data_IF_637636243429
#
_entry.id   IF_637636243429
#
_cell.length_a   1.000
_cell.length_b   1.000
_cell.length_c   1.000
_cell.angle_alpha   90.00
_cell.angle_beta   90.00
_cell.angle_gamma   90.00
#
_symmetry.space_group_name_H-M   'P 1'
#
loop_
_entity.id
_entity.type
_entity.pdbx_description
1 polymer ?
#
# COMPACT_ATOMS: atom_id res chain seq x y z
N UNK A 1 -42.44 43.22 71.00
CA UNK A 1 -41.15 42.78 70.23
C UNK A 1 -41.58 41.23 70.21
N UNK A 2 -42.03 41.31 68.69
CA UNK A 2 -42.21 39.77 67.86
C UNK A 2 -41.33 39.05 67.80
N UNK A 3 -41.16 37.83 68.09
CA UNK A 3 -40.19 37.09 67.70
C UNK A 3 -40.35 35.95 66.62
N UNK A 4 -39.53 36.04 65.63
CA UNK A 4 -40.15 35.68 64.36
C UNK A 4 -39.12 34.18 64.31
N UNK A 5 -39.63 33.06 64.28
CA UNK A 5 -38.76 31.98 63.77
C UNK A 5 -39.39 31.35 62.46
N UNK A 6 -38.00 31.24 62.43
CA UNK A 6 -37.71 30.23 60.43
C UNK A 6 -37.63 28.73 60.68
N UNK A 7 -38.42 28.72 59.85
CA UNK A 7 -38.13 27.24 60.27
C UNK A 7 -37.22 26.84 58.30
N UNK A 8 -36.28 26.12 58.57
CA UNK A 8 -35.20 25.26 57.39
C UNK A 8 -36.08 23.92 57.05
N UNK A 9 -36.41 23.87 55.85
CA UNK A 9 -37.04 23.07 55.58
C UNK A 9 -36.05 22.09 54.49
N UNK A 10 -35.43 21.13 55.06
CA UNK A 10 -34.66 20.25 54.70
C UNK A 10 -34.83 19.57 53.55
N UNK A 11 -34.78 19.79 52.25
CA UNK A 11 -35.24 19.12 50.92
C UNK A 11 -33.86 18.18 51.00
N UNK A 12 -34.34 16.63 51.01
CA UNK A 12 -33.32 15.34 50.70
C UNK A 12 -33.54 15.40 49.39
N UNK A 13 -32.53 15.48 48.45
CA UNK A 13 -32.42 14.69 47.13
C UNK A 13 -32.11 12.76 47.38
N UNK A 14 -32.78 12.21 47.49
CA UNK A 14 -32.73 10.75 47.16
C UNK A 14 -32.58 10.65 45.35
N UNK A 15 -30.85 10.96 45.71
CA UNK A 15 -30.26 10.31 44.30
C UNK A 15 -30.26 8.42 44.10
N UNK A 16 -31.34 8.49 43.22
CA UNK A 16 -31.49 6.38 43.09
C UNK A 16 -30.61 6.78 42.10
N UNK A 17 -29.75 5.70 42.13
CA UNK A 17 -28.58 5.28 41.54
C UNK A 17 -29.09 4.10 40.38
N UNK A 18 -29.70 4.80 39.29
CA UNK A 18 -29.89 3.69 38.03
C UNK A 18 -29.20 2.52 37.87
N UNK A 19 -28.59 1.58 38.30
CA UNK A 19 -28.09 1.15 37.62
C UNK A 19 -28.17 -0.03 36.31
N UNK A 20 -27.34 0.91 35.60
CA UNK A 20 -27.84 0.24 34.03
C UNK A 20 -27.79 -1.21 34.10
N UNK A 21 -28.91 -1.85 33.53
CA UNK A 21 -28.55 -3.87 33.40
C UNK A 21 -27.28 -3.96 32.93
N UNK A 22 -27.14 -4.87 33.49
CA UNK A 22 -25.60 -5.56 33.24
C UNK A 22 -26.06 -6.01 31.64
N UNK A 23 -24.44 -5.73 30.80
CA UNK A 23 -24.59 -6.15 29.52
C UNK A 23 -24.91 -7.25 28.74
N UNK A 24 -26.08 -7.29 28.18
CA UNK A 24 -26.52 -8.50 27.65
C UNK A 24 -25.33 -9.86 26.70
N UNK A 25 -25.33 -11.11 27.29
CA UNK A 25 -24.17 -12.17 26.78
C UNK A 25 -24.04 -12.02 25.36
N UNK A 26 -23.30 -11.56 24.98
CA UNK A 26 -22.76 -11.51 24.04
C UNK A 26 -23.01 -12.90 23.00
N UNK A 27 -24.17 -12.96 22.40
CA UNK A 27 -24.83 -13.73 21.30
C UNK A 27 -23.63 -14.56 20.80
N UNK A 28 -23.29 -16.19 21.65
CA UNK A 28 -22.51 -16.92 21.24
C UNK A 28 -22.91 -17.74 19.61
N UNK A 29 -22.25 -18.10 18.89
CA UNK A 29 -22.22 -19.07 17.50
C UNK A 29 -22.61 -20.15 18.02
N UNK A 30 -23.88 -20.76 17.53
CA UNK A 30 -23.99 -21.83 17.25
C UNK A 30 -23.15 -22.68 16.32
N UNK A 31 -22.07 -23.37 16.55
CA UNK A 31 -21.64 -23.81 15.55
C UNK A 31 -21.95 -25.14 14.52
N UNK A 32 -23.05 -26.03 15.26
CA UNK A 32 -24.31 -27.22 14.57
C UNK A 32 -24.86 -26.24 13.32
N UNK A 33 -26.08 -25.20 13.97
CA UNK A 33 -26.55 -24.52 13.08
C UNK A 33 -25.78 -23.92 11.73
N UNK A 34 -24.32 -23.24 12.34
CA UNK A 34 -23.59 -22.83 11.37
C UNK A 34 -23.13 -23.69 10.15
N UNK A 35 -22.92 -24.91 10.54
CA UNK A 35 -22.58 -25.66 9.70
C UNK A 35 -23.46 -26.27 8.91
N UNK A 36 -24.62 -26.75 9.35
CA UNK A 36 -25.96 -27.13 8.45
C UNK A 36 -26.35 -25.80 7.88
N UNK A 37 -25.94 -24.44 7.55
CA UNK A 37 -25.85 -23.13 6.90
C UNK A 37 -24.55 -23.29 5.45
N UNK A 38 -23.33 -23.40 6.11
CA UNK A 38 -22.01 -24.21 5.09
C UNK A 38 -22.73 -25.31 4.40
N UNK A 39 -23.10 -26.14 4.81
CA UNK A 39 -23.44 -26.97 4.18
C UNK A 39 -24.27 -27.28 2.61
N UNK A 40 -25.50 -26.58 3.06
CA UNK A 40 -26.44 -25.84 2.09
C UNK A 40 -25.92 -24.80 0.73
N UNK A 41 -25.33 -23.58 1.82
CA UNK A 41 -25.41 -22.24 1.64
C UNK A 41 -23.98 -21.97 0.73
N UNK A 42 -22.92 -21.92 1.15
CA UNK A 42 -21.32 -21.90 0.89
C UNK A 42 -20.62 -22.89 0.36
N UNK A 43 -21.01 -24.70 0.49
CA UNK A 43 -19.76 -25.32 -0.02
C UNK A 43 -19.50 -25.37 -1.31
N UNK A 44 -20.47 -25.10 -1.71
CA UNK A 44 -20.34 -24.55 -3.37
C UNK A 44 -18.95 -24.02 -3.93
N UNK A 45 -18.40 -22.93 -2.83
CA UNK A 45 -17.44 -22.08 -3.26
C UNK A 45 -16.35 -22.00 -2.47
N UNK A 46 -16.77 -21.96 -1.14
CA UNK A 46 -15.42 -22.72 0.19
C UNK A 46 -15.61 -23.53 0.72
N UNK A 47 -16.29 -25.11 0.10
CA UNK A 47 -16.25 -25.85 0.71
C UNK A 47 -16.15 -26.12 2.19
N UNK A 48 -16.61 -27.42 2.67
CA UNK A 48 -17.16 -27.43 4.30
C UNK A 48 -15.73 -27.22 5.43
N UNK A 49 -14.90 -27.11 4.49
CA UNK A 49 -12.72 -27.10 5.45
C UNK A 49 -12.45 -25.99 5.48
N UNK A 50 -13.48 -24.97 4.38
CA UNK A 50 -13.35 -23.27 4.43
C UNK A 50 -12.59 -22.83 3.34
N UNK A 51 -12.16 -24.15 2.61
CA UNK A 51 -11.12 -24.01 1.44
C UNK A 51 -11.50 -23.22 0.31
N UNK A 52 -11.14 -22.13 -0.26
CA UNK A 52 -12.25 -21.36 -1.35
C UNK A 52 -11.33 -22.58 -2.88
N UNK A 53 -12.44 -22.55 -3.63
CA UNK A 53 -12.79 -24.10 -4.75
C UNK A 53 -11.87 -23.47 -5.61
N UNK A 54 -11.87 -21.98 -6.10
CA UNK A 54 -11.11 -21.75 -7.23
C UNK A 54 -10.37 -20.32 -6.76
N UNK A 55 -9.77 -19.76 -8.02
CA UNK A 55 -9.22 -18.15 -7.87
C UNK A 55 -9.90 -17.33 -7.81
N UNK A 56 -9.10 -16.24 -6.66
CA UNK A 56 -10.31 -15.43 -6.12
C UNK A 56 -11.13 -15.98 -5.76
N UNK A 57 -11.36 -17.13 -4.71
CA UNK A 57 -12.47 -17.20 -3.81
C UNK A 57 -11.54 -17.74 -2.24
N UNK A 58 -11.86 -16.87 -1.38
CA UNK A 58 -11.48 -16.81 -0.23
C UNK A 58 -11.40 -17.61 0.79
N UNK A 59 -10.32 -18.05 1.54
CA UNK A 59 -10.02 -19.11 2.59
C UNK A 59 -10.88 -18.74 3.70
N UNK A 60 -12.12 -19.17 4.34
CA UNK A 60 -12.67 -19.01 5.22
C UNK A 60 -12.27 -19.64 6.56
N UNK A 61 -11.45 -20.64 6.52
CA UNK A 61 -10.72 -21.62 7.67
C UNK A 61 -10.19 -20.49 8.64
N UNK A 62 -10.51 -21.00 9.48
CA UNK A 62 -9.13 -19.98 11.18
C UNK A 62 -8.92 -18.05 10.27
N UNK A 63 -10.32 -18.05 9.79
CA UNK A 63 -10.40 -16.35 10.14
C UNK A 63 -11.05 -15.72 11.72
N UNK A 64 -10.69 -14.78 11.57
CA UNK A 64 -11.49 -14.16 12.95
C UNK A 64 -12.86 -14.13 13.12
N UNK A 65 -13.48 -14.30 13.46
CA UNK A 65 -15.32 -14.55 13.76
C UNK A 65 -16.10 -13.29 12.96
N UNK A 66 -15.50 -12.66 14.08
CA UNK A 66 -15.73 -10.96 13.64
C UNK A 66 -15.74 -10.41 12.39
N UNK A 67 -14.33 -10.68 11.87
CA UNK A 67 -14.23 -10.51 10.04
C UNK A 67 -15.16 -10.86 9.46
N UNK A 68 -15.40 -12.11 9.72
CA UNK A 68 -16.43 -12.82 9.08
C UNK A 68 -17.78 -12.43 9.09
N UNK A 69 -17.96 -12.51 10.19
CA UNK A 69 -19.31 -11.42 10.25
C UNK A 69 -19.52 -10.34 9.83
N UNK A 70 -18.47 -9.33 9.65
CA UNK A 70 -18.56 -8.32 9.46
C UNK A 70 -18.69 -7.94 7.87
N UNK A 71 -18.06 -9.07 7.11
CA UNK A 71 -17.43 -9.05 6.06
C UNK A 71 -19.53 -9.55 4.68
N UNK A 72 -20.08 -10.74 5.85
CA UNK A 72 -21.24 -10.74 5.25
C UNK A 72 -22.31 -9.87 5.32
N UNK A 73 -21.90 -9.00 6.73
CA UNK A 73 -23.46 -7.87 6.97
C UNK A 73 -22.53 -7.03 6.08
N UNK A 74 -21.55 -6.87 5.32
CA UNK A 74 -21.18 -5.63 4.55
C UNK A 74 -21.54 -5.82 3.15
N UNK A 75 -21.79 -7.60 2.51
CA UNK A 75 -22.31 -7.98 1.59
C UNK A 75 -23.73 -7.62 1.50
N UNK A 76 -24.53 -8.11 2.53
CA UNK A 76 -25.96 -7.79 2.82
C UNK A 76 -26.30 -6.41 2.75
N UNK A 77 -25.45 -5.16 2.87
CA UNK A 77 -25.46 -3.89 3.22
C UNK A 77 -25.35 -3.20 2.17
N UNK A 78 -24.52 -3.85 1.04
CA UNK A 78 -24.10 -3.75 -0.22
C UNK A 78 -22.63 -2.88 -0.05
N UNK A 79 -22.35 -2.74 1.01
CA UNK A 79 -20.91 -2.12 1.33
C UNK A 79 -19.71 -2.84 0.60
N UNK A 80 -19.61 -3.76 0.12
CA UNK A 80 -18.84 -4.91 -0.60
C UNK A 80 -19.61 -5.84 -1.39
N UNK A 81 -19.12 -4.87 -2.97
CA UNK A 81 -19.84 -5.77 -4.59
C UNK A 81 -19.79 -6.94 -4.68
N UNK A 82 -20.57 -7.76 -4.15
CA UNK A 82 -21.20 -9.21 -5.31
C UNK A 82 -22.48 -9.36 -4.92
N UNK A 83 -22.76 -9.79 -6.17
CA UNK A 83 -24.19 -9.86 -6.32
C UNK A 83 -24.57 -11.25 -5.84
N UNK A 84 -23.89 -12.66 -6.00
CA UNK A 84 -24.30 -13.87 -4.92
C UNK A 84 -24.70 -13.58 -3.80
N UNK A 85 -23.25 -12.77 -3.34
CA UNK A 85 -23.03 -12.96 -2.05
C UNK A 85 -24.04 -12.02 -1.05
N UNK A 86 -24.43 -10.80 -1.76
CA UNK A 86 -25.54 -10.20 -1.56
C UNK A 86 -27.00 -10.78 -1.26
N UNK A 87 -27.06 -11.49 -2.47
CA UNK A 87 -28.24 -12.24 -2.62
C UNK A 87 -28.68 -13.12 -1.65
N UNK A 88 -27.84 -14.19 -1.44
CA UNK A 88 -27.30 -14.98 -0.95
C UNK A 88 -27.69 -14.35 0.92
N UNK A 89 -26.74 -13.31 1.61
CA UNK A 89 -27.08 -13.18 2.36
C UNK A 89 -27.92 -12.31 2.89
N UNK A 90 -29.34 -11.93 2.00
CA UNK A 90 -30.08 -10.98 2.17
C UNK A 90 -31.18 -11.84 3.06
N UNK A 91 -31.29 -13.40 2.69
CA UNK A 91 -32.03 -14.06 3.04
C UNK A 91 -31.81 -14.48 4.75
N UNK A 92 -30.92 -14.09 4.89
CA UNK A 92 -30.14 -14.94 6.13
C UNK A 92 -30.42 -14.03 7.55
N UNK A 93 -30.99 -14.95 8.71
CA UNK A 93 -30.87 -13.27 9.66
C UNK A 93 -29.71 -12.97 10.49
N UNK A 94 -29.73 -11.91 11.17
CA UNK A 94 -28.27 -12.00 12.19
C UNK A 94 -27.74 -12.87 12.91
N UNK A 95 -28.32 -13.93 13.58
CA UNK A 95 -28.01 -15.16 13.92
C UNK A 95 -27.23 -15.88 13.15
N UNK A 96 -28.11 -16.66 11.64
CA UNK A 96 -27.43 -17.01 10.85
C UNK A 96 -25.65 -16.62 10.19
N UNK A 97 -25.62 -15.60 10.02
CA UNK A 97 -24.70 -14.72 9.90
C UNK A 97 -23.63 -14.77 11.06
N UNK A 98 -24.05 -14.92 12.20
CA UNK A 98 -22.74 -15.22 13.53
C UNK A 98 -23.11 -16.70 13.43
N UNK A 99 -23.75 -17.52 13.21
CA UNK A 99 -23.10 -18.95 13.26
C UNK A 99 -22.33 -19.60 12.16
N UNK A 100 -22.88 -18.91 10.85
CA UNK A 100 -21.91 -19.82 10.02
C UNK A 100 -20.57 -18.98 9.66
N UNK A 101 -20.29 -17.15 10.41
CA UNK A 101 -19.21 -16.69 10.46
C UNK A 101 -18.45 -17.82 11.99
N UNK A 102 -18.67 -17.93 12.95
CA UNK A 102 -18.30 -18.99 13.72
C UNK A 102 -17.94 -20.30 13.35
N UNK A 103 -18.92 -20.80 12.80
CA UNK A 103 -18.42 -22.40 12.14
C UNK A 103 -17.01 -21.69 11.49
N UNK A 104 -16.81 -21.12 10.27
CA UNK A 104 -15.40 -21.25 9.83
C UNK A 104 -14.34 -20.63 10.21
N UNK A 105 -14.47 -19.86 10.89
CA UNK A 105 -13.73 -19.31 12.55
C UNK A 105 -13.42 -20.55 13.02
N UNK A 106 -14.01 -21.27 13.83
CA UNK A 106 -13.73 -22.90 14.57
C UNK A 106 -12.82 -23.87 13.86
N UNK A 107 -12.87 -23.84 12.53
CA UNK A 107 -11.98 -24.45 11.40
C UNK A 107 -10.45 -24.38 11.73
N UNK A 108 -9.56 -25.52 11.79
CA UNK A 108 -7.83 -25.00 11.37
C UNK A 108 -7.74 -24.40 10.21
N UNK A 109 -6.83 -23.52 10.54
CA UNK A 109 -5.76 -22.57 9.36
C UNK A 109 -6.00 -23.40 8.42
N UNK A 110 -5.74 -23.37 7.06
CA UNK A 110 -5.56 -24.43 5.65
C UNK A 110 -4.11 -24.21 6.07
N UNK A 111 -3.25 -25.51 5.57
CA UNK A 111 -1.90 -25.89 5.38
C UNK A 111 -1.85 -25.46 3.52
N UNK A 112 -1.63 -24.66 2.98
CA UNK A 112 -1.67 -24.34 2.12
C UNK A 112 -0.12 -24.60 1.57
N UNK A 113 -0.29 -25.66 0.48
CA UNK A 113 0.88 -26.03 -0.12
C UNK A 113 1.81 -24.16 -0.92
N UNK A 114 3.10 -23.72 -0.56
CA UNK A 114 3.24 -23.10 -1.44
C UNK A 114 2.70 -23.47 -3.04
N UNK A 115 2.43 -22.24 -3.85
CA UNK A 115 1.65 -22.52 -4.94
C UNK A 115 3.07 -22.87 -6.09
N UNK A 116 2.88 -24.35 -6.32
CA UNK A 116 4.31 -24.79 -7.56
C UNK A 116 3.98 -24.09 -8.61
N UNK A 117 4.98 -22.96 -8.77
CA UNK A 117 4.69 -22.43 -10.15
C UNK A 117 5.61 -20.99 -10.08
N UNK A 118 5.75 -20.52 -9.11
CA UNK A 118 6.46 -19.47 -9.62
C UNK A 118 7.65 -18.90 -9.09
N UNK A 119 9.08 -19.37 -9.73
CA UNK A 119 10.57 -19.65 -9.30
C UNK A 119 11.10 -17.87 -9.51
N UNK A 120 10.18 -17.23 -9.88
CA UNK A 120 10.61 -15.59 -9.49
C UNK A 120 9.21 -14.88 -9.09
N UNK A 121 9.73 -13.71 -7.78
CA UNK A 121 9.05 -12.68 -7.48
C UNK A 121 8.82 -11.44 -8.15
N UNK A 122 7.96 -10.75 -8.76
CA UNK A 122 8.02 -9.66 -9.34
C UNK A 122 9.25 -8.84 -9.42
N UNK A 123 10.10 -8.76 -7.94
CA UNK A 123 11.39 -8.00 -7.91
C UNK A 123 12.56 -8.76 -8.69
N UNK A 124 12.69 -10.22 -8.49
CA UNK A 124 13.58 -11.07 -9.13
C UNK A 124 13.50 -10.66 -10.72
N UNK A 125 12.14 -10.66 -10.95
CA UNK A 125 11.74 -10.76 -12.73
C UNK A 125 12.58 -9.15 -13.32
N UNK A 126 12.13 -8.17 -11.83
CA UNK A 126 12.31 -6.79 -12.34
C UNK A 126 14.12 -6.64 -12.04
N UNK A 127 14.79 -7.18 -11.12
CA UNK A 127 16.14 -7.33 -11.43
C UNK A 127 16.70 -7.87 -12.63
N UNK A 128 15.79 -9.41 -13.28
CA UNK A 128 16.66 -9.47 -14.47
C UNK A 128 16.31 -8.46 -15.52
N UNK A 129 15.29 -7.55 -15.55
CA UNK A 129 14.79 -6.65 -16.75
C UNK A 129 16.08 -5.62 -16.38
N UNK A 130 16.34 -5.00 -15.57
CA UNK A 130 17.06 -4.28 -14.79
C UNK A 130 18.47 -4.22 -15.72
N UNK A 131 18.76 -5.17 -15.95
CA UNK A 131 19.80 -5.64 -16.63
C UNK A 131 20.37 -5.13 -17.86
N UNK A 132 19.35 -5.13 -18.88
CA UNK A 132 19.60 -4.01 -19.56
C UNK A 132 19.72 -2.43 -19.74
N UNK A 133 19.25 -2.09 -18.45
CA UNK A 133 19.28 -0.62 -18.36
C UNK A 133 20.51 -0.22 -17.71
N UNK A 134 21.54 -1.16 -17.12
CA UNK A 134 22.66 -0.94 -16.27
C UNK A 134 24.06 -0.92 -17.22
N UNK A 135 23.95 -0.47 -18.39
CA UNK A 135 24.71 0.40 -19.02
C UNK A 135 24.65 1.31 -19.30
N UNK A 136 23.78 2.67 -18.82
CA UNK A 136 23.55 3.52 -19.08
C UNK A 136 23.05 4.24 -17.66
N UNK A 137 22.40 3.19 -16.84
CA UNK A 137 21.90 4.14 -15.58
C UNK A 137 22.41 3.58 -14.19
N UNK A 138 24.02 2.93 -14.87
CA UNK A 138 25.03 2.07 -13.56
C UNK A 138 24.34 1.05 -13.27
N UNK A 139 24.94 0.25 -12.11
CA UNK A 139 24.59 -0.67 -11.53
C UNK A 139 23.56 -0.66 -10.87
N UNK A 140 22.60 -1.33 -10.68
CA UNK A 140 21.36 -1.08 -9.43
C UNK A 140 20.55 0.17 -10.10
N UNK A 141 20.73 1.13 -10.88
CA UNK A 141 20.57 2.20 -11.21
C UNK A 141 21.05 3.26 -10.83
N UNK A 142 22.33 3.18 -10.39
CA UNK A 142 23.34 4.11 -9.77
C UNK A 142 23.87 4.73 -10.85
N UNK A 143 23.96 5.69 -11.49
CA UNK A 143 24.12 6.08 -12.85
C UNK A 143 25.78 7.07 -12.56
N UNK A 144 26.68 6.79 -13.40
CA UNK A 144 28.07 7.38 -13.37
C UNK A 144 28.48 8.18 -14.51
N UNK A 145 27.18 8.28 -15.54
CA UNK A 145 27.46 9.15 -16.49
C UNK A 145 26.60 10.33 -16.52
N UNK A 146 27.21 11.45 -16.25
CA UNK A 146 26.38 12.71 -16.74
C UNK A 146 25.42 12.64 -17.57
N UNK A 147 24.41 13.68 -17.35
CA UNK A 147 23.25 13.85 -18.06
C UNK A 147 22.59 11.91 -18.06
N UNK A 148 22.99 11.37 -17.36
CA UNK A 148 22.05 10.11 -17.57
C UNK A 148 21.42 9.97 -15.93
N UNK A 149 20.34 9.92 -15.49
CA UNK A 149 19.89 9.79 -14.47
C UNK A 149 19.54 8.42 -13.38
N UNK A 150 20.33 8.37 -12.41
CA UNK A 150 19.79 7.23 -11.77
C UNK A 150 18.38 7.21 -11.03
N UNK A 151 18.30 5.63 -11.54
CA UNK A 151 17.38 5.00 -10.81
C UNK A 151 17.00 4.67 -9.83
N UNK A 152 18.11 4.39 -8.62
CA UNK A 152 18.09 3.96 -7.02
C UNK A 152 17.36 4.99 -6.56
N UNK A 153 16.17 4.25 -5.92
CA UNK A 153 15.30 4.58 -4.82
C UNK A 153 14.52 5.69 -5.20
N UNK A 154 14.03 5.93 -6.47
CA UNK A 154 13.18 6.55 -7.27
C UNK A 154 11.93 6.19 -7.05
N UNK A 155 11.35 6.91 -7.06
CA UNK A 155 9.53 6.74 -6.54
C UNK A 155 8.80 5.74 -7.10
N UNK A 156 8.18 4.96 -7.41
CA UNK A 156 7.60 3.84 -8.57
C UNK A 156 6.79 4.58 -9.25
N UNK A 157 5.62 5.09 -8.95
CA UNK A 157 4.43 5.54 -9.67
C UNK A 157 5.03 6.94 -10.43
N UNK A 158 6.32 7.57 -10.11
CA UNK A 158 6.94 8.59 -10.78
C UNK A 158 7.72 7.76 -11.89
N UNK A 159 8.83 6.83 -11.68
CA UNK A 159 8.80 6.21 -12.37
C UNK A 159 8.50 5.32 -13.83
N UNK A 160 7.03 5.12 -13.38
CA UNK A 160 5.78 4.37 -14.45
C UNK A 160 5.55 5.27 -15.28
N UNK A 161 4.98 6.86 -14.83
CA UNK A 161 4.51 7.42 -15.56
C UNK A 161 6.04 8.55 -16.63
N UNK A 162 7.28 8.46 -16.05
CA UNK A 162 8.46 8.94 -16.81
C UNK A 162 8.89 7.91 -17.80
N UNK A 163 8.74 6.56 -17.20
CA UNK A 163 8.79 5.75 -18.45
C UNK A 163 7.83 5.72 -19.93
N UNK A 164 6.80 5.64 -19.43
CA UNK A 164 5.52 5.81 -20.39
C UNK A 164 5.17 7.27 -21.01
N UNK A 165 6.32 8.42 -20.43
CA UNK A 165 6.20 9.34 -21.28
C UNK A 165 7.27 9.45 -22.21
N UNK A 166 8.31 8.21 -22.00
CA UNK A 166 9.06 8.03 -23.28
C UNK A 166 8.54 7.77 -24.58
N UNK A 167 7.59 6.28 -24.04
CA UNK A 167 7.12 5.25 -24.92
C UNK A 167 6.34 6.39 -25.84
N UNK A 168 5.49 7.24 -25.35
CA UNK A 168 4.17 8.33 -25.67
C UNK A 168 5.07 9.35 -26.53
N UNK A 169 6.19 9.56 -26.56
CA UNK A 169 6.56 10.67 -27.36
C UNK A 169 6.68 12.38 -26.57
N UNK A 170 6.55 11.95 -25.23
CA UNK A 170 6.60 13.48 -24.90
C UNK A 170 7.80 13.86 -24.18
N UNK A 171 8.06 12.39 -23.54
CA UNK A 171 9.89 13.11 -23.20
C UNK A 171 10.52 12.53 -24.62
N UNK A 172 10.97 13.27 -25.40
CA UNK A 172 11.98 12.87 -26.78
C UNK A 172 13.14 12.85 -26.12
N UNK A 173 13.78 11.10 -26.33
CA UNK A 173 15.20 10.41 -26.06
C UNK A 173 14.99 9.37 -26.76
N UNK A 174 15.49 9.27 -28.30
CA UNK A 174 15.23 8.34 -28.99
C UNK A 174 15.76 6.99 -28.65
N UNK A 175 16.56 7.06 -27.52
CA UNK A 175 17.67 5.85 -27.47
C UNK A 175 17.00 5.15 -25.91
N UNK A 176 15.97 5.91 -25.72
CA UNK A 176 15.09 5.40 -24.37
C UNK A 176 13.67 5.02 -24.86
N UNK A 177 13.34 5.97 -25.76
CA UNK A 177 11.46 5.11 -26.59
C UNK A 177 12.55 3.70 -26.41
N UNK A 178 13.69 3.96 -28.10
CA UNK A 178 13.90 2.54 -28.64
C UNK A 178 13.98 1.20 -27.29
N UNK A 179 14.91 1.65 -26.56
CA UNK A 179 14.88 0.72 -24.99
C UNK A 179 13.68 0.27 -24.49
N UNK A 180 13.01 1.00 -24.07
CA UNK A 180 11.29 0.67 -23.55
C UNK A 180 10.20 0.03 -24.39
N UNK A 181 10.81 -0.19 -26.00
CA UNK A 181 9.06 -0.12 -26.88
C UNK A 181 8.49 -2.07 -26.65
N UNK A 182 9.91 -2.39 -26.19
CA UNK A 182 9.98 -3.70 -26.12
C UNK A 182 8.98 -4.47 -25.00
N UNK A 183 8.86 -3.61 -23.54
CA UNK A 183 8.39 -3.75 -22.44
C UNK A 183 6.99 -3.35 -22.58
N UNK A 184 6.39 -4.54 -21.97
CA UNK A 184 5.17 -4.90 -21.63
C UNK A 184 4.81 -3.77 -20.22
N UNK A 185 3.36 -2.84 -20.13
CA UNK A 185 3.21 -2.37 -18.88
C UNK A 185 3.78 -3.27 -17.02
N UNK A 186 3.42 -4.26 -17.74
CA UNK A 186 3.97 -5.45 -15.99
C UNK A 186 4.94 -5.40 -16.34
N UNK A 187 6.18 -5.27 -17.17
CA UNK A 187 7.51 -4.89 -16.90
C UNK A 187 8.24 -3.78 -16.53
N UNK A 188 7.62 -2.85 -16.55
CA UNK A 188 8.11 -1.47 -16.27
C UNK A 188 7.34 -1.36 -14.68
N UNK A 189 6.53 -2.04 -14.39
CA UNK A 189 6.19 -1.76 -12.79
C UNK A 189 7.32 -2.50 -12.11
N UNK A 190 7.34 -3.78 -12.85
CA UNK A 190 8.55 -4.71 -12.15
C UNK A 190 9.46 -3.44 -12.42
N UNK A 191 10.01 -3.18 -13.40
CA UNK A 191 11.33 -2.41 -12.94
C UNK A 191 11.34 -1.18 -11.84
N UNK A 192 10.44 -0.68 -11.69
CA UNK A 192 9.71 0.26 -10.80
C UNK A 192 9.67 0.04 -9.26
N UNK A 193 9.40 -1.28 -9.03
CA UNK A 193 9.60 -1.71 -7.95
C UNK A 193 10.94 -2.19 -7.67
N UNK A 194 11.51 -2.58 -8.49
CA UNK A 194 13.49 -2.73 -8.42
C UNK A 194 14.00 -1.61 -7.97
N UNK A 195 14.16 -0.70 -8.92
CA UNK A 195 14.78 0.72 -8.70
C UNK A 195 14.04 1.01 -7.01
N UNK A 196 12.85 0.96 -6.83
CA UNK A 196 12.12 2.00 -5.76
C UNK A 196 13.04 1.15 -4.04
N UNK A 197 13.52 -0.20 -4.57
CA UNK A 197 13.97 -0.80 -3.53
C UNK A 197 15.57 -0.65 -3.21
N UNK A 198 16.35 0.12 -4.47
CA UNK A 198 17.84 -0.06 -4.72
C UNK A 198 18.25 1.46 -3.85
N UNK A 199 19.37 1.42 -2.94
CA UNK A 199 19.93 2.31 -2.55
C UNK A 199 20.77 3.41 -3.17
N UNK A 200 20.21 4.94 -3.46
CA UNK A 200 21.10 5.43 -3.85
C UNK A 200 22.46 5.85 -3.72
N UNK A 201 23.07 5.84 -4.08
CA UNK A 201 24.80 6.28 -4.13
C UNK A 201 24.95 7.70 -3.79
N UNK A 202 25.69 8.19 -2.71
CA UNK A 202 26.14 9.22 -2.36
C UNK A 202 26.82 9.69 -3.53
N UNK A 203 26.58 11.10 -3.67
CA UNK A 203 27.34 11.73 -4.93
C UNK A 203 28.38 13.04 -4.30
N UNK A 204 29.56 13.21 -4.50
CA UNK A 204 30.21 14.55 -3.98
C UNK A 204 29.57 15.76 -4.99
N UNK A 205 30.39 16.88 -4.34
CA UNK A 205 29.86 18.26 -5.01
C UNK A 205 30.18 18.40 -6.30
N UNK A 206 29.71 18.47 -7.51
CA UNK A 206 29.64 18.95 -8.38
C UNK A 206 30.69 19.90 -8.84
N UNK A 207 31.24 20.21 -9.76
CA UNK A 207 32.29 21.32 -10.28
C UNK A 207 31.38 22.38 -10.77
N UNK A 208 30.10 22.39 -10.62
CA UNK A 208 29.49 23.45 -11.12
C UNK A 208 28.05 23.68 -10.05
N UNK A 209 27.93 25.24 -10.39
CA UNK A 209 26.71 25.16 -8.69
C UNK A 209 27.46 25.28 -7.34
N UNK A 210 26.84 25.71 -6.49
CA UNK A 210 27.22 26.16 -5.39
C UNK A 210 25.58 25.16 -4.51
N UNK A 211 25.63 24.45 -3.45
CA UNK A 211 25.26 24.13 -2.56
C UNK A 211 24.52 25.04 -1.82
N UNK A 212 25.12 25.71 -0.97
CA UNK A 212 24.95 26.67 -0.35
C UNK A 212 24.00 27.82 -0.51
N UNK A 213 23.96 27.94 -2.22
CA UNK A 213 23.29 29.15 -2.62
C UNK A 213 21.84 28.39 -3.28
N UNK A 214 22.38 26.85 -3.73
CA UNK A 214 21.11 26.54 -3.80
C UNK A 214 19.75 25.66 -3.03
N UNK A 215 20.31 25.77 -1.66
CA UNK A 215 19.47 25.73 -0.50
C UNK A 215 18.67 26.46 -0.31
N UNK A 216 18.45 27.91 -0.29
CA UNK A 216 17.26 28.59 0.39
C UNK A 216 16.43 28.72 -1.26
N UNK A 217 17.16 28.63 -2.77
CA UNK A 217 16.36 28.39 -4.21
C UNK A 217 15.66 27.26 -4.00
N UNK A 218 16.02 26.28 -3.48
CA UNK A 218 15.22 24.83 -3.20
C UNK A 218 13.98 25.05 -2.61
N UNK A 219 13.80 25.86 -1.41
CA UNK A 219 12.81 26.07 -0.40
C UNK A 219 11.29 25.56 -0.81
N UNK A 220 10.74 26.06 -2.23
CA UNK A 220 9.73 25.84 -2.85
C UNK A 220 9.48 24.20 -3.32
N UNK A 221 10.24 23.81 -3.63
CA UNK A 221 10.45 22.85 -4.43
C UNK A 221 10.12 21.72 -2.92
N UNK A 222 10.97 22.04 -2.11
CA UNK A 222 10.45 21.14 -1.27
C UNK A 222 9.47 20.55 -0.29
N UNK A 223 8.49 21.31 -0.83
CA UNK A 223 6.88 21.00 -0.23
C UNK A 223 6.42 19.63 -0.86
N UNK A 224 6.88 19.29 -2.39
CA UNK A 224 6.43 18.08 -2.68
C UNK A 224 7.35 17.17 -3.12
N UNK A 225 9.00 18.03 -3.42
CA UNK A 225 9.86 16.48 -3.37
C UNK A 225 10.66 16.31 -2.14
N UNK A 226 10.20 16.50 -0.63
CA UNK A 226 10.87 16.93 0.73
C UNK A 226 11.59 18.04 0.71
N UNK A 227 12.08 17.91 1.84
CA UNK A 227 12.93 19.34 2.25
C UNK A 227 14.19 19.16 1.76
N UNK A 228 14.73 17.60 1.97
CA UNK A 228 16.20 17.39 1.20
C UNK A 228 15.79 17.13 0.19
N UNK A 229 14.92 17.03 -0.63
CA UNK A 229 15.05 15.91 -1.98
C UNK A 229 14.40 14.47 -2.18
N UNK A 230 14.13 14.14 -0.55
CA UNK A 230 13.58 12.71 -0.50
C UNK A 230 12.11 12.70 -0.55
N UNK A 231 11.58 12.81 -1.80
CA UNK A 231 10.12 12.14 -1.57
C UNK A 231 9.08 11.34 -0.47
N UNK A 232 8.27 11.66 0.09
CA UNK A 232 7.09 10.76 0.30
C UNK A 232 5.77 10.30 -0.50
N UNK A 233 5.53 10.74 -1.38
CA UNK A 233 4.60 10.52 -2.35
C UNK A 233 5.11 10.22 -3.76
N UNK A 234 4.62 8.39 -4.16
CA UNK A 234 4.69 7.70 -5.02
C UNK A 234 5.08 7.92 -6.54
N UNK A 235 3.66 9.34 -6.34
CA UNK A 235 3.88 9.99 -7.87
C UNK A 235 5.02 11.00 -8.13
N UNK A 236 5.46 11.67 -7.38
CA UNK A 236 6.75 12.78 -7.05
C UNK A 236 8.22 12.33 -6.88
N UNK A 237 8.89 12.68 -7.86
CA UNK A 237 10.05 12.19 -7.74
C UNK A 237 11.01 12.86 -6.35
N UNK A 238 12.13 11.33 -6.08
CA UNK A 238 13.06 11.97 -5.72
C UNK A 238 14.34 12.94 -6.19
N UNK A 239 14.28 14.10 -5.43
CA UNK A 239 15.69 14.81 -6.24
C UNK A 239 17.36 14.37 -5.53
N UNK A 240 16.90 14.21 -4.31
CA UNK A 240 18.12 13.80 -3.02
C UNK A 240 19.40 12.98 -3.88
N UNK A 241 20.75 13.01 -4.56
CA UNK A 241 21.84 11.91 -4.84
C UNK A 241 21.30 11.90 -6.22
N UNK A 242 20.59 12.73 -6.91
CA UNK A 242 20.56 12.43 -8.59
C UNK A 242 21.61 13.31 -9.00
N UNK A 243 21.76 12.87 -10.68
CA UNK A 243 22.55 13.08 -11.31
C UNK A 243 22.51 14.74 -11.48
N UNK A 244 23.69 15.66 -11.08
CA UNK A 244 23.76 17.36 -11.12
C UNK A 244 23.30 17.78 -13.05
N UNK A 245 23.85 17.27 -13.87
CA UNK A 245 23.87 17.24 -15.11
C UNK A 245 22.76 16.70 -15.75
N UNK A 246 21.91 15.74 -15.16
CA UNK A 246 20.27 15.54 -15.63
C UNK A 246 19.66 16.52 -14.63
N UNK A 247 19.76 16.81 -13.51
CA UNK A 247 18.88 18.05 -12.72
C UNK A 247 18.98 19.63 -13.46
N UNK A 248 19.59 19.42 -14.03
CA UNK A 248 19.88 20.88 -14.64
C UNK A 248 19.54 21.02 -15.91
N UNK A 249 19.44 19.77 -16.64
CA UNK A 249 18.93 19.45 -18.11
C UNK A 249 17.70 19.41 -18.00
N UNK A 250 17.41 18.46 -16.83
CA UNK A 250 15.68 18.20 -16.69
C UNK A 250 14.57 19.59 -16.38
N UNK A 251 15.40 20.82 -15.64
CA UNK A 251 14.77 22.17 -14.89
C UNK A 251 14.94 22.66 -16.35
N UNK A 252 16.19 22.82 -17.00
CA UNK A 252 15.54 23.74 -18.14
C UNK A 252 14.88 23.34 -19.15
N UNK A 253 14.32 21.95 -19.10
CA UNK A 253 13.41 21.40 -20.28
C UNK A 253 12.08 21.43 -19.74
N UNK A 254 11.89 22.06 -17.91
CA UNK A 254 10.84 22.41 -17.95
C UNK A 254 10.56 24.06 -17.68
N UNK A 255 11.49 24.56 -17.56
CA UNK A 255 11.80 25.80 -17.62
C UNK A 255 11.65 26.44 -19.18
N UNK A 256 12.08 25.52 -20.02
CA UNK A 256 11.29 25.87 -21.29
C UNK A 256 9.80 25.23 -22.22
N UNK A 257 9.67 24.74 -21.42
CA UNK A 257 7.93 24.09 -21.56
C UNK A 257 7.98 22.68 -22.68
N UNK A 258 9.66 22.21 -22.64
CA UNK A 258 9.34 20.62 -22.86
C UNK A 258 9.12 19.96 -22.48
N UNK A 259 9.17 19.98 -21.17
CA UNK A 259 8.39 19.27 -20.14
C UNK A 259 7.57 19.90 -19.49
N UNK A 260 6.33 19.29 -19.12
CA UNK A 260 5.22 19.69 -17.87
C UNK A 260 5.37 19.37 -16.41
N UNK A 261 5.41 20.76 -16.06
CA UNK A 261 5.97 20.61 -14.58
C UNK A 261 4.83 22.26 -14.25
N UNK A 262 4.49 22.06 -12.85
CA UNK A 262 3.57 23.18 -12.39
C UNK A 262 4.87 24.68 -12.40
N UNK A 263 4.59 25.55 -13.20
CA UNK A 263 5.04 26.36 -13.36
C UNK A 263 6.13 26.91 -12.18
N UNK A 264 7.22 26.72 -11.74
CA UNK A 264 8.20 27.37 -10.82
C UNK A 264 9.95 27.71 -10.90
N UNK A 265 9.96 27.43 -12.50
CA UNK A 265 11.25 27.95 -13.22
C UNK A 265 11.25 29.19 -14.18
N UNK A 266 10.15 30.02 -14.38
CA UNK A 266 10.70 30.83 -15.37
C UNK A 266 10.92 31.92 -15.13
N UNK A 267 11.31 32.17 -13.40
CA UNK A 267 12.34 33.30 -12.99
C UNK A 267 13.66 32.64 -12.83
N UNK A 268 14.28 31.98 -12.84
CA UNK A 268 15.17 31.08 -12.29
C UNK A 268 16.40 31.45 -13.53
N UNK A 269 17.46 32.03 -13.61
CA UNK A 269 18.59 31.61 -14.19
C UNK A 269 19.32 30.93 -14.22
N UNK A 270 20.37 30.37 -15.18
CA UNK A 270 21.27 29.13 -15.27
C UNK A 270 21.95 28.91 -14.19
N UNK A 271 22.61 30.09 -13.69
CA UNK A 271 23.04 30.21 -12.33
C UNK A 271 22.35 29.19 -10.97
N UNK A 272 21.02 29.88 -11.18
CA UNK A 272 19.93 29.33 -10.32
C UNK A 272 19.83 27.92 -10.30
N UNK A 273 19.61 27.13 -11.46
CA UNK A 273 19.13 25.89 -12.12
C UNK A 273 20.42 25.08 -11.27
N UNK A 274 21.47 25.80 -11.74
CA UNK A 274 22.97 24.81 -11.45
C UNK A 274 23.00 24.76 -9.97
N UNK A 275 22.84 25.51 -9.27
CA UNK A 275 22.90 25.81 -7.48
C UNK A 275 21.80 24.51 -6.97
N UNK A 276 20.70 24.97 -7.35
CA UNK A 276 19.58 23.85 -7.20
C UNK A 276 20.07 22.63 -7.39
N UNK A 277 20.39 22.49 -8.70
CA UNK A 277 20.73 21.19 -8.66
C UNK A 277 21.96 20.37 -7.88
N UNK A 278 22.85 21.47 -7.98
CA UNK A 278 24.00 20.98 -7.36
C UNK A 278 23.62 21.03 -5.31
N UNK A 279 22.70 21.62 -4.66
CA UNK A 279 21.94 21.09 -3.81
C UNK A 279 21.37 19.98 -3.30
N UNK A 280 20.40 19.25 -4.58
CA UNK A 280 19.69 18.26 -4.81
C UNK A 280 21.01 17.19 -4.54
N UNK A 281 21.87 17.31 -5.33
CA UNK A 281 23.17 16.34 -5.51
C UNK A 281 23.65 15.47 -4.33
N UNK A 282 24.22 16.78 -3.60
CA UNK A 282 24.44 15.97 -2.05
C UNK A 282 24.17 15.89 -1.53
N UNK A 283 22.57 16.08 -1.29
CA UNK A 283 21.59 15.17 -0.06
C UNK A 283 21.60 14.25 -0.44
N UNK A 284 21.89 14.06 1.19
CA UNK A 284 21.45 12.41 1.40
C UNK A 284 20.27 11.80 0.96
N UNK A 285 20.17 10.69 0.14
CA UNK A 285 19.19 10.26 -0.82
C UNK A 285 18.67 9.20 0.58
N UNK A 286 17.52 9.14 0.91
CA UNK A 286 17.00 8.48 2.00
C UNK A 286 18.18 7.29 2.55
N UNK A 287 18.62 7.59 3.96
CA UNK A 287 19.44 6.95 4.73
C UNK A 287 19.15 4.98 4.20
N UNK A 288 20.11 4.74 3.93
CA UNK A 288 20.68 2.91 3.41
C UNK A 288 19.75 2.85 5.03
N UNK A 289 18.56 2.10 4.75
CA UNK A 289 18.14 1.18 5.95
C UNK A 289 19.18 0.20 5.58
N UNK A 290 19.89 -1.01 5.87
CA UNK A 290 20.56 -1.90 5.80
C UNK A 290 20.27 -2.96 4.85
N UNK A 291 18.41 -2.69 4.46
CA UNK A 291 17.56 -3.75 3.79
C UNK A 291 17.08 -3.53 2.40
N UNK A 292 17.51 -3.58 1.48
CA UNK A 292 17.00 -2.99 0.20
C UNK A 292 15.73 -3.65 0.44
N UNK A 293 15.05 -2.65 -0.47
CA UNK A 293 12.97 -2.75 -0.22
C UNK A 293 12.42 -4.32 -0.83
N UNK A 294 12.92 -4.99 0.05
CA UNK A 294 11.96 -6.40 0.08
C UNK A 294 10.91 -6.87 0.02
N UNK A 295 9.65 -7.79 -0.42
CA UNK A 295 8.63 -7.50 -0.20
C UNK A 295 7.96 -7.31 1.28
N UNK A 296 9.23 -8.44 2.00
CA UNK A 296 9.10 -8.39 3.88
C UNK A 296 9.00 -6.82 4.31
N UNK A 297 9.54 -5.49 3.52
CA UNK A 297 9.58 -4.35 3.69
C UNK A 297 8.82 -3.66 3.29
N UNK A 298 7.78 -3.67 2.09
CA UNK A 298 6.30 -3.50 1.68
C UNK A 298 5.28 -4.04 2.90
N UNK A 299 5.31 -5.63 3.79
CA UNK A 299 4.42 -5.76 4.03
C UNK A 299 4.65 -5.38 5.13
N UNK A 300 6.13 -4.85 5.86
CA UNK A 300 5.62 -4.70 7.59
C UNK A 300 4.82 -3.69 7.75
N UNK A 301 4.65 -2.63 7.39
CA UNK A 301 3.38 -2.08 7.14
C UNK A 301 1.78 -2.44 7.56
N UNK A 302 1.76 -3.74 6.68
CA UNK A 302 0.39 -4.79 6.75
C UNK A 302 0.71 -4.97 8.36
N UNK A 303 1.49 -5.70 8.71
CA UNK A 303 1.92 -6.94 9.84
C UNK A 303 1.61 -6.31 10.81
N UNK A 304 1.78 -4.96 10.91
CA UNK A 304 1.40 -3.82 12.14
C UNK A 304 -0.05 -4.14 12.36
N UNK A 305 -0.78 -5.11 11.61
CA UNK A 305 -2.58 -5.34 11.51
C UNK A 305 -3.18 -6.62 11.57
N UNK A 306 -2.04 -7.13 10.35
CA UNK A 306 -2.50 -8.54 9.42
C UNK A 306 -1.40 -9.61 10.40
N UNK A 307 -0.42 -9.08 11.00
CA UNK A 307 0.85 -10.13 11.69
C UNK A 307 0.20 -10.62 12.64
N UNK A 308 0.90 -11.99 13.29
CA UNK A 308 0.91 -12.74 14.54
C UNK A 308 0.74 -12.00 15.56
N UNK A 309 -0.21 -12.35 16.67
CA UNK A 309 -0.39 -12.05 17.56
C UNK A 309 -1.15 -10.51 18.28
N UNK A 310 -1.50 -9.91 17.50
CA UNK A 310 -2.14 -8.75 17.10
C UNK A 310 -3.92 -9.42 17.43
N UNK A 311 -4.50 -9.69 18.49
CA UNK A 311 -5.89 -9.73 19.42
C UNK A 311 -5.88 -8.21 19.08
N UNK A 312 -6.06 -7.60 18.49
CA UNK A 312 -6.57 -6.03 17.91
C UNK A 312 -8.19 -6.26 18.44
N UNK A 313 -8.60 -5.60 19.80
CA UNK A 313 -9.88 -5.65 20.28
C UNK A 313 -10.66 -4.07 19.37
N UNK A 314 -9.90 -3.76 18.93
CA UNK A 314 -11.09 -2.45 18.20
C UNK A 314 -11.57 -2.40 16.44
N UNK A 315 -10.49 -3.49 16.02
CA UNK A 315 -11.07 -3.82 14.32
C UNK A 315 -10.71 -5.41 14.12
N UNK A 316 -11.71 -6.02 13.78
CA UNK A 316 -11.86 -7.41 12.58
C UNK A 316 -10.98 -7.22 11.88
N UNK A 317 -9.84 -7.53 11.47
CA UNK A 317 -8.72 -7.72 10.93
C UNK A 317 -8.57 -9.07 10.58
N UNK A 318 -8.99 -9.55 9.03
CA UNK A 318 -8.16 -10.85 8.76
C UNK A 318 -6.88 -11.25 8.94
N UNK A 319 -6.48 -12.71 8.39
CA UNK A 319 -5.81 -13.28 8.46
C UNK A 319 -5.30 -13.60 6.62
N UNK A 320 -4.13 -12.59 6.98
CA UNK A 320 -3.62 -13.11 5.01
C UNK A 320 -2.67 -14.19 4.83
N UNK A 321 -1.82 -14.35 5.82
CA UNK A 321 -1.35 -15.76 6.02
C UNK A 321 -1.80 -17.12 5.07
N UNK A 322 -0.85 -17.57 3.98
CA UNK A 322 -2.27 -18.73 3.55
C UNK A 322 -2.73 -18.44 2.95
N UNK A 323 -3.58 -16.83 2.97
CA UNK A 323 -5.04 -16.78 1.72
C UNK A 323 -4.90 -16.67 0.26
N UNK A 324 -5.55 -16.73 -0.22
CA UNK A 324 -6.17 -17.59 -1.66
C UNK A 324 -5.19 -16.07 -2.72
N UNK A 325 -4.05 -16.42 -3.41
CA UNK A 325 -3.15 -14.79 -3.83
C UNK A 325 -4.46 -14.28 -4.73
N UNK A 326 -4.84 -14.53 -5.36
CA UNK A 326 -5.98 -13.97 -6.59
C UNK A 326 -7.22 -13.08 -5.67
N UNK A 327 -7.66 -13.70 -4.67
CA UNK A 327 -8.40 -13.23 -4.26
C UNK A 327 -7.82 -11.70 -3.38
N UNK A 328 -6.67 -12.01 -2.61
CA UNK A 328 -5.84 -10.96 -1.97
C UNK A 328 -5.57 -9.48 -2.73
N UNK A 329 -5.41 -10.17 -4.80
CA UNK A 329 -5.26 -9.12 -5.23
C UNK A 329 -6.75 -7.84 -5.88
N UNK A 330 -7.56 -9.26 -6.00
CA UNK A 330 -8.70 -8.91 -6.26
C UNK A 330 -9.19 -7.49 -4.85
N UNK A 331 -8.89 -8.09 -3.46
CA UNK A 331 -9.62 -6.82 -2.23
C UNK A 331 -8.64 -5.94 -2.16
N UNK A 332 -7.05 -5.94 -2.43
CA UNK A 332 -6.13 -4.58 -2.53
C UNK A 332 -6.90 -3.83 -3.64
N UNK A 333 -6.62 -4.38 -4.92
CA UNK A 333 -7.38 -3.44 -5.99
C UNK A 333 -8.55 -2.64 -5.74
N UNK A 334 -9.68 -3.48 -5.23
CA UNK A 334 -11.00 -2.86 -4.56
C UNK A 334 -10.72 -1.61 -3.67
N UNK A 335 -9.70 -1.90 -3.15
CA UNK A 335 -9.54 -0.92 -1.87
C UNK A 335 -8.87 0.01 -2.29
N UNK A 336 -7.46 0.31 -3.64
CA UNK A 336 -7.10 0.95 -3.71
C UNK A 336 -7.64 2.10 -5.05
N UNK A 337 -9.12 0.83 -5.55
CA UNK A 337 -9.58 1.80 -6.52
C UNK A 337 -11.35 2.23 -6.21
N UNK A 338 -11.05 2.32 -4.62
CA UNK A 338 -12.20 2.92 -3.62
C UNK A 338 -13.72 1.80 -3.88
N UNK A 339 -13.50 0.84 -4.74
CA UNK A 339 -14.62 -0.32 -4.28
C UNK A 339 -15.13 -1.43 -3.54
N UNK A 340 -14.26 -0.95 -2.39
CA UNK A 340 -14.20 -1.63 -1.01
C UNK A 340 -14.30 -0.63 0.04
N UNK A 341 -15.34 -0.48 1.21
CA UNK A 341 -14.89 0.64 2.13
C UNK A 341 -14.26 0.13 2.81
N UNK A 342 -13.00 0.89 2.94
CA UNK A 342 -12.32 1.06 4.13
C UNK A 342 -11.37 2.03 4.01
N UNK A 343 -11.34 2.86 4.96
CA UNK A 343 -10.33 4.34 4.75
C UNK A 343 -9.05 3.62 5.24
N UNK A 344 -8.98 3.24 6.03
CA UNK A 344 -7.94 2.59 6.70
C UNK A 344 -7.26 1.85 5.31
N UNK A 345 -7.86 0.85 4.25
CA UNK A 345 -7.15 0.10 3.77
C UNK A 345 -7.07 0.86 2.30
N UNK A 346 -7.77 1.62 1.69
CA UNK A 346 -7.43 2.06 0.55
C UNK A 346 -6.60 3.08 1.09
N UNK A 347 -6.47 3.99 2.37
CA UNK A 347 -4.95 4.96 2.21
C UNK A 347 -3.69 3.85 2.26
N UNK A 348 -4.03 2.96 2.21
CA UNK A 348 -2.48 1.94 2.45
C UNK A 348 -2.59 1.66 1.16
N UNK A 349 -3.17 1.00 0.38
CA UNK A 349 -2.88 0.31 -1.24
C UNK A 349 -3.24 1.35 -2.07
N UNK A 350 -3.29 2.86 -1.79
CA UNK A 350 -3.38 3.71 -2.81
C UNK A 350 -2.12 4.06 -3.77
N UNK A 351 -0.54 3.30 -2.81
CA UNK A 351 0.24 3.94 -3.34
C UNK A 351 1.40 2.72 -3.97
N UNK A 352 0.36 1.75 -3.68
CA UNK A 352 0.74 0.45 -4.61
C UNK A 352 0.20 0.25 -6.96
N UNK A 353 1.15 -0.36 -7.00
CA UNK A 353 1.25 -0.52 -8.45
C UNK A 353 0.41 -1.83 -8.81
N UNK A 354 -0.02 -2.63 -9.62
CA UNK A 354 -0.37 -3.89 -10.06
C UNK A 354 0.56 -4.72 -9.19
N UNK A 355 1.77 -4.30 -9.44
CA UNK A 355 3.10 -5.76 -9.52
C UNK A 355 3.46 -5.36 -7.87
N UNK A 356 3.13 -4.35 -7.41
CA UNK A 356 2.85 -4.43 -6.31
C UNK A 356 2.49 -5.01 -5.18
N UNK A 357 0.99 -4.67 -5.71
CA UNK A 357 -0.05 -6.16 -5.46
C UNK A 357 0.17 -7.13 -5.67
N UNK A 358 0.81 -7.59 -6.61
CA UNK A 358 0.54 -9.11 -6.68
C UNK A 358 2.01 -9.79 -6.10
N UNK A 359 2.97 -8.76 -5.80
CA UNK A 359 4.04 -8.99 -4.65
C UNK A 359 3.59 -9.29 -3.51
N UNK A 360 3.00 -8.64 -2.74
CA UNK A 360 2.27 -8.47 -1.71
C UNK A 360 1.28 -9.71 -1.59
N UNK A 361 0.41 -9.89 -2.28
CA UNK A 361 -0.32 -11.22 -2.29
C UNK A 361 0.31 -12.18 -2.53
N UNK A 362 1.05 -12.09 -3.34
CA UNK A 362 2.12 -14.00 -3.52
C UNK A 362 2.50 -13.81 -1.81
N UNK A 363 3.14 -12.91 -1.30
CA UNK A 363 4.53 -12.94 -0.17
C UNK A 363 2.95 -13.56 0.72
N UNK A 364 1.99 -12.78 1.13
CA UNK A 364 1.16 -13.58 1.88
C UNK A 364 0.67 -14.95 1.76
N UNK A 365 0.41 -15.26 0.32
CA UNK A 365 -0.30 -16.74 0.13
C UNK A 365 0.84 -18.05 0.04
N UNK A 366 1.76 -17.11 0.47
CA UNK A 366 2.95 -17.93 0.29
C UNK A 366 3.43 -18.48 1.61
N UNK A 367 3.12 -17.86 2.82
CA UNK A 367 3.31 -17.75 4.45
C UNK A 367 2.12 -18.69 4.91
N UNK A 368 2.70 -19.42 6.03
CA UNK A 368 2.41 -20.93 6.86
C UNK A 368 1.07 -19.74 7.08
N UNK A 369 0.22 -20.81 7.44
CA UNK A 369 -1.06 -19.84 8.23
C UNK A 369 -0.60 -19.82 9.85
N UNK A 370 -1.17 -19.41 10.44
CA UNK A 370 -0.75 -19.58 11.97
C UNK A 370 -1.79 -19.75 12.45
N UNK A 371 -1.63 -21.00 13.09
CA UNK A 371 -2.27 -21.49 13.71
C UNK A 371 -3.32 -20.95 15.33
N UNK A 372 -4.12 -20.78 15.69
CA UNK A 372 -4.95 -20.34 16.54
C UNK A 372 -4.57 -20.36 18.23
#
# INVERSE_FOLDING_TARGET
MKTLLLGVVGLTLLWACTQEPPPEPEARADLAAGKAIAETDCVGCHALNGQGAAPGIPHLAGQPQDYLLNALEDYRAGRRTHAALRDLTSHMTGADLLNVAGYYASLPALEVAPAAGSSMTSYEEGETLAATCADCHGERGNSVTPGVPSLAGQQPLYFIAATQAYLHGIRDIETMEATLRGLSKTDIEKLALYYASQTPAARPVPEFGDPAAGEPLSAKCGGCHGANGVSHDAATPSLAGQDPVYLVNATKAYRGHVRQHEVMFADKSDEDIENIAAYYTVQESRAAEDEPMSVQKLTRSCDRCHGPGLETTAMATPNLNGQNRDYLIMALRAYRDDKRESSVMHKMSLPYSDTMIEAVATHYANRAPEQP
#
